data_IF_690165335143
#
_entry.id   IF_690165335143
#
_cell.length_a   1.000
_cell.length_b   1.000
_cell.length_c   1.000
_cell.angle_alpha   90.00
_cell.angle_beta   90.00
_cell.angle_gamma   90.00
#
_symmetry.space_group_name_H-M   'P 1'
#
loop_
_entity.id
_entity.type
_entity.pdbx_description
1 polymer ?
#
# COMPACT_ATOMS: atom_id res chain seq x y z
N UNK A 1 -57.54 11.43 -66.93
CA UNK A 1 -57.17 12.83 -67.09
C UNK A 1 -57.20 13.80 -65.53
N UNK A 2 -56.20 14.79 -65.15
CA UNK A 2 -56.12 15.71 -63.93
C UNK A 2 -55.79 15.11 -62.42
N UNK A 3 -54.43 14.75 -62.40
CA UNK A 3 -53.87 16.05 -61.39
C UNK A 3 -54.05 15.90 -59.84
N UNK A 4 -53.18 15.32 -59.00
CA UNK A 4 -53.00 15.99 -57.69
C UNK A 4 -53.22 17.38 -57.35
N UNK A 5 -53.39 17.83 -56.11
CA UNK A 5 -52.20 19.06 -55.29
C UNK A 5 -51.64 18.82 -54.17
N UNK A 6 -50.49 18.02 -54.03
CA UNK A 6 -49.54 19.34 -52.98
C UNK A 6 -50.02 19.47 -51.73
N UNK A 7 -50.03 18.88 -50.46
CA UNK A 7 -48.22 19.70 -50.03
C UNK A 7 -49.26 20.07 -48.26
N UNK A 8 -48.44 20.37 -47.59
CA UNK A 8 -48.17 21.12 -46.06
C UNK A 8 -49.13 20.24 -45.11
N UNK A 9 -48.41 20.01 -44.07
CA UNK A 9 -47.55 20.55 -42.81
C UNK A 9 -46.99 19.64 -42.11
N UNK A 10 -45.77 19.92 -41.81
CA UNK A 10 -44.46 18.94 -41.36
C UNK A 10 -44.74 20.10 -39.73
N UNK A 11 -45.34 18.26 -38.37
CA UNK A 11 -44.58 18.73 -37.52
C UNK A 11 -43.71 17.67 -36.78
N UNK A 12 -42.12 18.16 -36.97
CA UNK A 12 -41.35 17.55 -36.02
C UNK A 12 -40.97 17.52 -34.62
N UNK A 13 -41.21 16.65 -34.17
CA UNK A 13 -40.57 16.35 -32.49
C UNK A 13 -39.93 15.76 -32.27
N UNK A 14 -38.72 16.28 -32.79
CA UNK A 14 -37.61 15.35 -31.92
C UNK A 14 -37.36 15.29 -30.26
N UNK A 15 -37.48 13.53 -30.74
CA UNK A 15 -37.14 13.07 -29.03
C UNK A 15 -35.94 13.24 -28.55
N UNK A 16 -35.07 14.03 -28.08
CA UNK A 16 -33.64 14.09 -27.91
C UNK A 16 -33.69 12.66 -26.71
N UNK A 17 -33.54 11.76 -26.75
CA UNK A 17 -32.97 10.28 -25.74
C UNK A 17 -31.86 10.64 -25.20
N UNK A 18 -31.67 11.21 -24.45
CA UNK A 18 -30.47 11.54 -23.88
C UNK A 18 -29.41 10.48 -23.14
N UNK A 19 -28.13 10.39 -23.54
CA UNK A 19 -27.18 9.49 -22.74
C UNK A 19 -26.54 9.87 -21.69
N UNK A 20 -27.41 9.84 -20.42
CA UNK A 20 -26.62 10.06 -19.60
C UNK A 20 -26.00 9.20 -19.12
N UNK A 21 -24.23 9.09 -19.67
CA UNK A 21 -23.45 8.43 -19.18
C UNK A 21 -22.88 9.31 -18.49
N UNK A 22 -23.05 8.24 -16.97
CA UNK A 22 -22.59 8.33 -15.33
C UNK A 22 -21.20 8.32 -16.10
N UNK A 23 -20.51 9.76 -15.57
CA UNK A 23 -19.00 9.33 -15.43
C UNK A 23 -18.70 8.94 -14.29
N UNK A 24 -18.37 7.37 -14.10
CA UNK A 24 -18.07 7.58 -12.49
C UNK A 24 -16.76 7.86 -12.08
N UNK A 25 -16.75 8.89 -11.04
CA UNK A 25 -15.55 9.39 -10.64
C UNK A 25 -14.49 8.34 -10.38
N UNK A 26 -14.07 8.16 -11.39
CA UNK A 26 -12.43 7.83 -11.11
C UNK A 26 -11.37 8.04 -10.00
N UNK A 27 -11.41 8.56 -9.23
CA UNK A 27 -10.53 9.49 -8.87
C UNK A 27 -9.13 8.78 -8.84
N UNK A 28 -8.57 9.78 -10.19
CA UNK A 28 -7.25 8.69 -10.41
C UNK A 28 -6.56 8.70 -9.30
N UNK A 29 -5.97 7.59 -9.25
CA UNK A 29 -4.91 7.73 -8.20
C UNK A 29 -3.75 7.65 -8.50
N UNK A 30 -3.45 9.14 -7.94
CA UNK A 30 -1.96 9.62 -8.19
C UNK A 30 -0.89 8.35 -8.46
N UNK A 31 -0.32 8.65 -9.39
CA UNK A 31 0.25 7.31 -10.02
C UNK A 31 1.46 8.01 -8.84
N UNK A 32 2.53 6.45 -7.76
CA UNK A 32 2.54 6.90 -6.87
C UNK A 32 4.12 6.23 -7.37
N UNK A 33 4.92 7.28 -7.33
CA UNK A 33 6.42 6.80 -7.92
C UNK A 33 7.23 5.95 -7.86
N UNK A 34 7.17 5.23 -9.01
CA UNK A 34 8.22 3.89 -8.88
C UNK A 34 9.33 4.39 -8.89
N UNK A 35 10.44 3.17 -8.28
CA UNK A 35 11.82 3.87 -8.22
C UNK A 35 12.00 5.18 -7.58
N UNK A 36 11.12 5.42 -6.50
CA UNK A 36 11.50 6.54 -5.24
C UNK A 36 12.85 6.13 -4.41
N UNK A 37 14.02 6.91 -4.92
CA UNK A 37 14.91 6.22 -3.84
C UNK A 37 14.74 6.96 -2.28
N UNK A 38 15.28 6.34 -1.65
CA UNK A 38 15.74 7.28 0.16
C UNK A 38 16.78 7.19 1.21
N UNK A 39 16.80 7.17 1.95
CA UNK A 39 17.56 6.67 3.04
C UNK A 39 16.78 6.43 4.16
N UNK A 40 16.96 5.23 4.67
CA UNK A 40 15.69 5.23 6.01
C UNK A 40 16.53 4.42 6.97
N UNK A 41 16.16 4.96 7.95
CA UNK A 41 16.29 4.29 9.54
C UNK A 41 15.92 2.70 9.22
N UNK A 42 17.15 1.79 9.81
CA UNK A 42 16.30 0.19 9.93
C UNK A 42 16.69 -0.29 10.98
N UNK A 43 15.65 -1.14 11.70
CA UNK A 43 16.04 -1.96 12.79
C UNK A 43 16.10 -3.64 12.07
N UNK A 44 16.42 -4.58 12.69
CA UNK A 44 16.25 -5.69 12.76
C UNK A 44 15.12 -6.42 13.66
N UNK A 45 14.34 -7.55 13.10
CA UNK A 45 13.82 -8.36 14.34
C UNK A 45 14.13 -9.36 13.73
N UNK A 46 13.86 -10.73 14.57
CA UNK A 46 13.34 -11.90 13.96
C UNK A 46 12.21 -13.13 15.49
N UNK A 47 11.97 -14.09 14.63
CA UNK A 47 10.90 -15.12 15.09
C UNK A 47 11.21 -15.88 16.18
N UNK A 48 12.52 -15.27 16.53
CA UNK A 48 13.30 -15.98 18.26
C UNK A 48 12.55 -14.93 19.21
N UNK A 49 12.17 -13.50 18.79
CA UNK A 49 11.64 -12.73 19.61
C UNK A 49 10.06 -13.17 20.02
N UNK A 50 9.48 -12.17 20.81
CA UNK A 50 7.95 -11.97 20.63
C UNK A 50 7.44 -11.96 19.41
N UNK A 51 6.28 -12.82 19.12
CA UNK A 51 5.47 -12.39 17.97
C UNK A 51 5.55 -13.71 17.10
N UNK A 52 6.40 -14.37 16.90
CA UNK A 52 6.21 -16.24 16.34
C UNK A 52 6.95 -15.90 14.88
N UNK A 53 6.52 -16.66 14.04
CA UNK A 53 6.87 -16.75 12.57
C UNK A 53 5.98 -16.86 11.93
N UNK A 54 4.83 -16.24 12.00
CA UNK A 54 3.95 -15.51 11.26
C UNK A 54 3.74 -13.53 11.35
N UNK A 55 3.40 -12.88 9.95
CA UNK A 55 3.35 -12.03 9.82
C UNK A 55 1.62 -11.42 10.02
N UNK A 56 1.53 -9.69 10.28
CA UNK A 56 0.76 -9.55 10.11
C UNK A 56 -0.44 -9.73 9.36
N UNK A 57 -0.19 -10.20 8.25
CA UNK A 57 -1.35 -10.79 7.14
C UNK A 57 -1.38 -12.28 7.05
N UNK A 58 -0.97 -13.25 7.92
CA UNK A 58 -1.67 -14.35 8.26
C UNK A 58 -0.27 -15.73 7.41
N UNK A 59 0.40 -14.55 6.74
CA UNK A 59 1.56 -15.88 6.02
C UNK A 59 2.47 -16.03 6.92
N UNK A 60 3.64 -16.89 6.47
CA UNK A 60 4.75 -17.26 7.14
C UNK A 60 5.92 -15.78 6.71
N UNK A 61 6.70 -15.92 7.77
CA UNK A 61 7.88 -14.70 7.19
C UNK A 61 8.98 -15.17 6.67
N UNK A 62 9.48 -14.69 5.96
CA UNK A 62 10.19 -15.67 5.09
C UNK A 62 11.76 -14.42 4.87
N UNK A 63 12.46 -15.02 4.53
CA UNK A 63 14.26 -14.80 4.30
C UNK A 63 14.66 -15.27 3.44
N UNK A 64 15.53 -14.64 2.31
CA UNK A 64 16.07 -15.23 1.28
C UNK A 64 15.30 -15.69 0.27
N UNK A 65 15.64 -16.06 -0.59
CA UNK A 65 15.40 -15.98 -2.03
C UNK A 65 14.90 -14.79 -2.90
N UNK A 66 13.36 -15.22 -3.89
CA UNK A 66 13.20 -13.69 -4.20
C UNK A 66 12.69 -12.45 -3.50
N UNK A 67 12.41 -12.46 -2.35
CA UNK A 67 11.56 -11.25 -1.30
C UNK A 67 11.98 -12.11 0.12
N UNK A 68 12.18 -10.92 0.97
CA UNK A 68 12.64 -11.16 2.62
C UNK A 68 11.27 -10.22 2.93
N UNK A 69 10.38 -10.69 4.34
CA UNK A 69 9.40 -9.81 5.11
C UNK A 69 10.16 -8.71 5.72
N UNK A 70 9.47 -7.73 5.94
CA UNK A 70 10.00 -6.39 7.03
C UNK A 70 8.88 -5.92 7.10
N UNK A 71 8.92 -5.09 8.50
CA UNK A 71 7.55 -4.60 8.80
C UNK A 71 7.98 -3.18 8.81
N UNK A 72 6.58 -2.23 9.11
CA UNK A 72 6.87 -0.76 9.03
C UNK A 72 5.68 -0.21 9.88
N UNK A 73 5.74 1.20 10.15
CA UNK A 73 4.38 1.82 9.99
C UNK A 73 3.56 1.45 9.20
N UNK A 74 2.30 0.77 8.82
CA UNK A 74 1.64 0.90 7.38
C UNK A 74 0.93 2.49 7.24
N UNK A 75 1.02 3.40 7.97
CA UNK A 75 0.50 4.68 7.81
C UNK A 75 1.56 5.27 6.90
N UNK A 76 2.90 5.04 7.00
CA UNK A 76 4.26 6.10 6.35
C UNK A 76 4.35 5.20 5.08
N UNK A 77 4.59 3.77 5.34
CA UNK A 77 5.22 2.79 4.42
C UNK A 77 3.99 1.71 4.07
N UNK A 78 2.67 1.36 3.48
CA UNK A 78 1.97 0.74 3.80
C UNK A 78 1.99 -0.88 3.51
N UNK A 79 1.24 -1.64 4.02
CA UNK A 79 0.83 -2.81 3.60
C UNK A 79 1.28 -3.40 2.27
N UNK A 80 2.06 -4.42 1.75
CA UNK A 80 2.94 -4.90 0.39
C UNK A 80 3.61 -4.08 -0.52
N UNK A 81 4.08 -2.49 0.00
CA UNK A 81 5.24 -2.20 -0.21
C UNK A 81 6.80 -2.70 -0.23
N UNK A 82 6.98 -2.98 -1.95
CA UNK A 82 8.19 -3.74 -2.33
C UNK A 82 9.60 -2.64 -2.25
N UNK A 83 10.42 -2.82 -1.62
CA UNK A 83 11.51 -2.01 -1.97
C UNK A 83 12.95 -3.00 -2.22
N UNK A 84 13.76 -2.69 -2.77
CA UNK A 84 15.39 -3.07 -2.82
C UNK A 84 16.05 -2.22 -1.62
N UNK A 85 17.07 -3.15 -1.37
CA UNK A 85 18.26 -2.39 -0.62
C UNK A 85 19.40 -2.27 -1.45
N UNK A 86 19.54 -1.23 -1.79
CA UNK A 86 20.54 -0.50 -2.83
C UNK A 86 22.05 -1.31 -2.21
N UNK A 87 22.45 -1.58 -1.06
CA UNK A 87 23.32 -2.05 -0.43
C UNK A 87 24.01 -3.67 -0.77
N UNK A 88 22.94 -4.39 -0.86
CA UNK A 88 22.83 -5.85 -1.33
C UNK A 88 22.22 -6.62 -2.72
N UNK A 89 21.44 -5.59 -2.80
CA UNK A 89 20.32 -5.92 -3.65
C UNK A 89 18.96 -6.39 -3.59
N UNK A 90 19.16 -6.58 -2.32
CA UNK A 90 18.04 -7.73 -1.35
C UNK A 90 16.87 -7.19 -1.66
N UNK A 91 15.50 -7.91 -1.99
CA UNK A 91 14.02 -7.33 -1.78
C UNK A 91 13.57 -8.01 -0.64
N UNK A 92 12.49 -6.63 0.05
CA UNK A 92 11.47 -6.89 0.63
C UNK A 92 10.67 -6.44 0.67
N UNK A 93 9.56 -7.00 1.32
CA UNK A 93 8.25 -6.47 1.13
C UNK A 93 7.70 -5.93 3.01
N UNK A 94 6.92 -4.66 3.08
CA UNK A 94 6.27 -4.84 3.80
C UNK A 94 5.03 -5.57 3.81
N UNK A 95 5.09 -6.10 4.99
CA UNK A 95 3.75 -7.60 5.43
C UNK A 95 3.35 -7.52 6.99
N UNK A 96 4.58 -6.89 7.43
CA UNK A 96 4.34 -6.82 9.20
C UNK A 96 4.11 -5.33 9.71
N UNK A 97 3.79 -5.14 11.14
CA UNK A 97 4.01 -4.30 11.49
C UNK A 97 3.92 -3.98 13.06
N UNK A 98 4.85 -3.10 14.29
CA UNK A 98 5.30 -2.98 15.43
C UNK A 98 5.00 -1.85 16.32
N UNK A 99 4.06 -1.93 17.45
CA UNK A 99 3.97 -0.38 18.36
C UNK A 99 5.12 0.47 18.28
N UNK A 100 6.88 -0.49 18.04
CA UNK A 100 7.79 0.07 17.99
C UNK A 100 8.77 0.86 16.63
N UNK A 101 7.50 1.00 15.56
CA UNK A 101 7.50 1.22 14.90
C UNK A 101 6.72 2.92 14.19
N UNK A 102 5.25 2.82 14.54
CA UNK A 102 4.36 3.99 14.76
C UNK A 102 5.20 5.24 14.98
N UNK A 103 4.75 6.23 13.80
CA UNK A 103 6.17 7.57 13.90
C UNK A 103 7.00 7.54 13.65
N UNK A 104 8.14 6.97 13.60
CA UNK A 104 9.62 6.48 13.58
C UNK A 104 9.71 6.85 12.38
N UNK A 105 9.41 6.44 11.04
CA UNK A 105 9.48 6.16 9.94
C UNK A 105 10.92 4.92 9.90
N UNK A 106 10.71 4.20 10.05
CA UNK A 106 11.76 3.36 10.44
C UNK A 106 11.09 1.73 9.69
N UNK A 107 11.73 1.16 8.82
CA UNK A 107 11.46 -0.23 8.43
C UNK A 107 12.35 -0.79 9.49
N UNK A 108 11.62 -2.51 10.29
CA UNK A 108 12.05 -3.26 10.80
C UNK A 108 12.57 -4.80 9.79
N UNK A 109 13.58 -5.08 9.55
CA UNK A 109 13.80 -5.93 8.88
C UNK A 109 14.18 -7.06 9.31
N UNK A 110 13.18 -8.46 8.63
CA UNK A 110 13.32 -9.83 9.19
C UNK A 110 14.27 -10.57 9.20
N UNK A 111 14.93 -11.21 10.03
CA UNK A 111 16.34 -12.02 10.31
C UNK A 111 15.71 -13.16 10.10
N UNK A 112 16.66 -14.13 10.14
CA UNK A 112 16.10 -15.89 10.68
C UNK A 112 16.57 -16.23 11.62
N UNK A 113 17.50 -15.21 12.33
CA UNK A 113 18.03 -15.75 13.88
C UNK A 113 18.49 -14.40 14.40
N UNK A 114 18.59 -14.86 15.80
CA UNK A 114 19.42 -13.86 16.64
C UNK A 114 20.57 -13.14 16.67
N UNK A 115 21.78 -14.16 15.58
CA UNK A 115 22.91 -13.59 15.34
C UNK A 115 22.73 -12.66 14.06
N UNK A 116 22.29 -13.35 13.05
CA UNK A 116 21.67 -12.09 11.77
C UNK A 116 21.58 -11.32 12.39
N UNK A 117 20.41 -10.89 13.03
CA UNK A 117 19.42 -10.00 13.83
C UNK A 117 20.60 -8.65 14.37
N UNK A 118 21.56 -9.48 15.15
CA UNK A 118 22.57 -8.84 16.33
C UNK A 118 23.20 -8.41 15.50
N UNK A 119 24.08 -9.09 14.11
CA UNK A 119 25.03 -8.65 12.98
C UNK A 119 24.54 -7.58 12.49
N UNK A 120 22.91 -7.41 11.76
CA UNK A 120 22.10 -5.90 11.36
C UNK A 120 22.11 -4.83 12.07
N UNK A 121 22.00 -4.99 13.68
CA UNK A 121 21.96 -3.97 14.53
C UNK A 121 20.89 -2.72 13.92
N UNK A 122 21.03 -1.71 14.11
CA UNK A 122 20.52 -0.15 13.79
C UNK A 122 21.21 0.75 13.16
N UNK A 123 21.12 0.78 11.62
CA UNK A 123 21.46 1.50 10.39
C UNK A 123 20.71 2.30 10.27
N UNK A 124 21.00 3.23 8.79
CA UNK A 124 20.84 4.09 7.90
C UNK A 124 21.28 3.12 6.54
N UNK A 125 19.94 2.83 5.52
CA UNK A 125 20.48 2.36 4.42
C UNK A 125 19.55 3.12 3.16
N UNK A 126 20.58 2.81 1.92
CA UNK A 126 19.82 3.29 0.94
C UNK A 126 18.58 2.57 0.25
N UNK A 127 17.75 2.37 0.00
CA UNK A 127 16.42 1.64 -0.78
C UNK A 127 15.86 2.29 -1.38
N UNK A 128 15.55 1.54 -3.16
CA UNK A 128 14.57 2.18 -3.78
C UNK A 128 13.23 1.23 -3.70
N UNK A 129 12.32 1.99 -3.71
CA UNK A 129 10.87 1.96 -3.92
C UNK A 129 10.48 0.94 -5.28
N UNK A 130 10.44 -0.40 -5.54
CA UNK A 130 9.86 -0.83 -6.44
C UNK A 130 8.49 -0.78 -7.04
N UNK A 131 7.33 -1.06 -5.86
CA UNK A 131 6.22 -1.06 -5.67
C UNK A 131 5.15 -0.20 -4.42
N UNK A 132 4.61 0.44 -4.48
CA UNK A 132 3.84 1.22 -3.33
C UNK A 132 3.05 -0.06 -3.07
N UNK A 133 2.62 -0.31 -1.46
CA UNK A 133 1.60 -1.10 -0.91
C UNK A 133 -0.17 -0.05 -0.71
N UNK A 134 -0.78 -0.51 -0.37
CA UNK A 134 -2.09 -0.23 -0.30
C UNK A 134 -2.74 0.18 1.07
N UNK A 135 -2.58 1.44 1.39
CA UNK A 135 -3.04 2.25 2.25
C UNK A 135 -4.49 1.78 2.62
N UNK A 136 -5.32 1.74 1.61
CA UNK A 136 -6.99 1.14 1.45
C UNK A 136 -7.02 -0.16 2.40
N UNK A 137 -5.90 -1.40 1.92
CA UNK A 137 -5.80 -2.60 2.91
C UNK A 137 -5.15 -2.76 3.96
N UNK A 138 -4.18 -1.46 4.14
CA UNK A 138 -3.85 -1.27 5.09
C UNK A 138 -4.87 -1.18 6.57
N UNK A 139 -5.47 0.16 6.08
CA UNK A 139 -6.45 0.35 6.75
C UNK A 139 -7.43 -0.46 7.42
N UNK A 140 -8.43 -1.47 5.71
CA UNK A 140 -9.02 -2.53 6.13
C UNK A 140 -8.28 -3.62 7.37
N UNK A 141 -7.15 -3.78 7.60
CA UNK A 141 -6.79 -5.27 8.17
C UNK A 141 -6.25 -4.11 9.94
N UNK A 142 -6.06 -2.98 9.78
CA UNK A 142 -5.79 -1.92 10.80
C UNK A 142 -7.19 -1.68 11.40
N UNK A 143 -8.31 -1.70 10.87
CA UNK A 143 -9.41 -1.24 11.72
C UNK A 143 -10.23 -2.56 12.29
N UNK A 144 -9.64 -3.71 12.04
CA UNK A 144 -10.12 -5.37 13.22
C UNK A 144 -9.22 -5.28 14.19
N UNK A 145 -8.29 -4.60 14.97
CA UNK A 145 -7.05 -4.02 15.19
C UNK A 145 -6.91 -3.75 16.40
N UNK A 146 -8.32 -2.27 15.91
CA UNK A 146 -7.66 -0.68 16.89
C UNK A 146 -8.36 -1.28 18.28
N UNK A 147 -7.88 -2.32 19.11
CA UNK A 147 -8.20 -2.71 20.97
C UNK A 147 -6.66 -1.98 21.22
N UNK A 148 -5.22 -2.31 20.42
CA UNK A 148 -4.10 -1.44 20.20
C UNK A 148 -4.39 0.32 20.42
N UNK A 149 -3.51 0.70 21.40
CA UNK A 149 -3.00 2.39 21.02
C UNK A 149 -2.55 2.75 19.91
N UNK A 150 -1.17 1.92 19.35
CA UNK A 150 -0.58 2.03 18.01
C UNK A 150 -1.41 1.44 17.07
N UNK A 151 -2.39 0.88 17.30
CA UNK A 151 -3.28 0.56 15.93
C UNK A 151 -3.99 2.12 15.33
N UNK A 152 -4.55 2.54 16.49
CA UNK A 152 -5.46 3.49 16.43
C UNK A 152 -4.99 4.71 16.48
N UNK A 153 -3.41 4.69 16.47
CA UNK A 153 -2.40 5.38 15.78
C UNK A 153 -1.92 5.82 14.64
N UNK A 154 -1.41 4.81 13.65
CA UNK A 154 -1.89 4.66 12.67
C UNK A 154 -2.98 4.49 11.26
N UNK A 155 -4.30 3.97 11.90
CA UNK A 155 -5.74 4.61 11.68
C UNK A 155 -5.86 5.76 11.35
N UNK A 156 -5.79 6.58 12.28
CA UNK A 156 -6.46 8.36 12.35
C UNK A 156 -5.27 8.80 10.82
N UNK A 157 -3.60 8.30 11.44
CA UNK A 157 -2.85 8.89 9.91
C UNK A 157 -3.35 8.65 8.75
N UNK A 158 -3.67 6.79 8.76
CA UNK A 158 -4.22 6.88 7.08
C UNK A 158 -5.41 7.81 6.65
N UNK A 159 -6.54 7.88 7.99
CA UNK A 159 -7.51 8.51 7.34
C UNK A 159 -7.42 10.23 7.27
N UNK A 160 -6.65 10.66 7.85
CA UNK A 160 -5.90 12.04 8.04
C UNK A 160 -5.79 12.17 6.34
N UNK A 161 -4.51 11.43 5.48
CA UNK A 161 -4.40 11.61 4.51
C UNK A 161 -2.93 11.45 4.47
N UNK A 162 -2.14 10.98 5.36
CA UNK A 162 -1.18 10.67 5.65
C UNK A 162 -0.08 12.06 5.84
#
# INVERSE_FOLDING_TARGET
MRTLPFLCVALLALMLGGCATSKTGERASKAVPKGKKMVVRTTAYTHTEAGGSSNAVGGRLRFGGAVSSAASDWSWLPLGTRFRMLSDGREYVIEDYGSALVGRKTIDLYKPNRKAMNSWGVRNVEIEILEWGSRAMSLKLLQTRMRNKHVRRMVASLQAGG
#
